data_IF_489920748417
#
_entry.id   IF_489920748417
#
_cell.length_a   1.000
_cell.length_b   1.000
_cell.length_c   1.000
_cell.angle_alpha   90.00
_cell.angle_beta   90.00
_cell.angle_gamma   90.00
#
_symmetry.space_group_name_H-M   'P 1'
#
loop_
_entity.id
_entity.type
_entity.pdbx_description
1 polymer ?
#
# COMPACT_ATOMS: atom_id res chain seq x y z
N UNK A 1 -52.21 5.76 -9.30
CA UNK A 1 -51.06 7.06 -9.87
C UNK A 1 -49.98 6.86 -9.64
N UNK A 2 -49.14 6.08 -10.20
CA UNK A 2 -47.72 5.28 -9.42
C UNK A 2 -47.08 6.47 -9.97
N UNK A 3 -46.48 6.88 -8.25
CA UNK A 3 -45.49 8.28 -8.15
C UNK A 3 -44.33 7.26 -8.73
N UNK A 4 -42.90 7.87 -9.01
CA UNK A 4 -41.71 6.73 -9.31
C UNK A 4 -40.96 7.10 -8.13
N UNK A 5 -40.33 5.82 -8.38
CA UNK A 5 -39.41 5.81 -7.29
C UNK A 5 -37.99 6.85 -7.19
N UNK A 6 -38.30 7.69 -6.68
CA UNK A 6 -36.71 8.88 -6.90
C UNK A 6 -36.42 8.78 -5.04
N UNK A 7 -36.72 8.01 -4.01
CA UNK A 7 -36.15 7.53 -2.68
C UNK A 7 -35.36 6.73 -2.70
N UNK A 8 -35.94 5.53 -3.73
CA UNK A 8 -34.68 4.20 -3.74
C UNK A 8 -33.34 4.73 -4.54
N UNK A 9 -33.27 5.43 -5.79
CA UNK A 9 -32.40 5.82 -6.43
C UNK A 9 -31.22 6.35 -5.22
N UNK A 10 -31.60 7.23 -4.74
CA UNK A 10 -30.67 8.49 -3.37
C UNK A 10 -30.26 7.16 -2.41
N UNK A 11 -31.34 6.41 -2.44
CA UNK A 11 -30.95 5.20 -0.93
C UNK A 11 -29.58 4.05 -1.51
N UNK A 12 -29.44 4.32 -3.18
CA UNK A 12 -28.70 3.31 -3.24
C UNK A 12 -27.71 3.83 -3.59
N UNK A 13 -26.79 4.92 -3.92
CA UNK A 13 -26.39 5.57 -4.38
C UNK A 13 -25.92 5.90 -2.50
N UNK A 14 -26.77 6.68 -1.86
CA UNK A 14 -26.01 6.98 -0.48
C UNK A 14 -25.52 5.50 0.45
N UNK A 15 -25.68 4.13 0.37
CA UNK A 15 -25.74 3.16 0.90
C UNK A 15 -24.88 2.70 0.54
N UNK A 16 -24.41 2.37 -1.24
CA UNK A 16 -22.61 1.97 -2.01
C UNK A 16 -22.19 3.17 -1.52
N UNK A 17 -22.30 3.86 -1.39
CA UNK A 17 -21.41 5.34 -0.34
C UNK A 17 -20.77 4.85 0.86
N UNK A 18 -21.76 4.58 1.68
CA UNK A 18 -21.87 3.82 3.00
C UNK A 18 -21.23 2.77 3.27
N UNK A 19 -21.48 1.76 2.54
CA UNK A 19 -20.52 0.59 2.41
C UNK A 19 -19.48 0.19 2.07
N UNK A 20 -19.16 1.09 1.50
CA UNK A 20 -17.70 1.00 0.34
C UNK A 20 -17.15 2.07 1.47
N UNK A 21 -17.48 3.35 2.11
CA UNK A 21 -16.59 4.15 2.94
C UNK A 21 -16.61 3.36 4.42
N UNK A 22 -17.38 2.09 4.47
CA UNK A 22 -17.12 1.20 5.63
C UNK A 22 -15.48 0.83 5.33
N UNK A 23 -15.59 0.09 3.87
CA UNK A 23 -14.66 -0.90 3.51
C UNK A 23 -13.13 -0.50 3.50
N UNK A 24 -12.57 0.59 4.02
CA UNK A 24 -11.87 1.27 4.22
C UNK A 24 -10.90 1.31 5.74
N UNK A 25 -9.68 0.84 5.48
CA UNK A 25 -8.92 1.11 6.90
C UNK A 25 -8.28 2.94 6.82
N UNK A 26 -9.79 3.50 7.05
CA UNK A 26 -9.20 5.09 7.71
C UNK A 26 -7.90 5.45 8.32
N UNK A 27 -7.38 6.84 8.31
CA UNK A 27 -7.01 7.40 9.79
C UNK A 27 -5.18 6.96 9.74
N UNK A 28 -4.79 5.76 8.99
CA UNK A 28 -3.13 5.51 9.81
C UNK A 28 -2.48 5.35 8.18
N UNK A 29 -2.36 6.74 7.34
CA UNK A 29 -1.22 6.72 5.91
C UNK A 29 0.00 6.02 5.74
N UNK A 30 -0.12 4.55 4.90
CA UNK A 30 1.17 3.67 5.15
C UNK A 30 2.00 4.53 3.78
N UNK A 31 3.01 3.93 3.44
CA UNK A 31 3.94 4.07 2.39
C UNK A 31 3.15 3.80 0.65
N UNK A 32 2.52 2.57 1.12
CA UNK A 32 1.51 1.97 0.21
C UNK A 32 -0.07 1.93 0.45
N UNK A 33 -0.51 2.85 1.23
CA UNK A 33 -2.02 2.57 1.75
C UNK A 33 -2.67 3.79 2.45
N UNK A 34 -4.19 4.22 1.71
CA UNK A 34 -4.86 4.66 2.32
C UNK A 34 -4.98 6.40 2.27
N UNK A 35 -3.88 6.58 2.47
CA UNK A 35 -3.91 8.62 2.05
C UNK A 35 -5.15 8.69 0.88
N UNK A 36 -5.38 8.10 -0.14
CA UNK A 36 -6.62 8.60 -0.63
C UNK A 36 -7.73 9.34 0.20
N UNK A 37 -8.04 8.56 1.44
CA UNK A 37 -9.15 9.02 1.93
C UNK A 37 -8.83 10.22 3.28
N UNK A 38 -7.08 10.82 3.34
CA UNK A 38 -6.83 11.96 4.75
C UNK A 38 -7.84 13.19 4.77
N UNK A 39 -7.96 13.33 3.02
CA UNK A 39 -8.83 14.79 3.06
C UNK A 39 -10.20 14.73 3.44
N UNK A 40 -11.25 13.32 2.81
CA UNK A 40 -12.38 12.89 3.72
C UNK A 40 -12.41 12.14 5.01
N UNK A 41 -11.44 12.31 5.59
CA UNK A 41 -11.64 11.55 6.73
C UNK A 41 -11.93 12.25 8.20
N UNK A 42 -12.94 11.82 8.85
CA UNK A 42 -13.43 12.29 10.20
C UNK A 42 -12.36 12.66 11.00
N UNK A 43 -12.40 13.65 12.03
CA UNK A 43 -11.93 13.67 13.25
C UNK A 43 -11.66 12.34 13.89
N UNK A 44 -10.73 11.97 14.41
CA UNK A 44 -10.19 10.49 15.17
C UNK A 44 -9.11 10.14 16.02
N UNK A 45 -8.74 9.42 16.43
CA UNK A 45 -8.40 8.93 17.29
C UNK A 45 -8.01 7.19 16.62
N UNK A 46 -6.56 6.42 16.65
CA UNK A 46 -7.11 5.06 16.02
C UNK A 46 -5.85 4.29 17.09
N UNK A 47 -6.02 3.37 17.57
CA UNK A 47 -4.87 2.38 18.27
C UNK A 47 -5.63 1.29 17.42
N UNK A 48 -4.39 0.47 16.88
CA UNK A 48 -4.99 -0.85 16.18
C UNK A 48 -3.45 -1.62 16.47
N UNK A 49 -3.46 -3.07 16.01
CA UNK A 49 -2.56 -3.84 16.83
C UNK A 49 -1.51 -3.68 15.99
N UNK A 50 -1.06 -3.07 14.75
CA UNK A 50 0.06 -2.63 14.27
C UNK A 50 0.42 -0.93 14.12
N UNK A 51 -0.01 -0.46 14.18
CA UNK A 51 -0.43 1.26 14.50
C UNK A 51 -1.33 2.15 15.46
N UNK A 52 -0.86 3.15 15.62
CA UNK A 52 -1.26 4.42 16.84
C UNK A 52 -1.12 5.37 15.84
N UNK A 53 -2.29 6.46 16.20
CA UNK A 53 -2.36 7.78 15.36
C UNK A 53 -3.33 8.45 15.48
N UNK A 54 -3.84 9.69 14.83
CA UNK A 54 -4.75 10.39 14.96
C UNK A 54 -4.56 10.97 13.82
N UNK A 55 -6.38 11.90 13.42
CA UNK A 55 -6.67 12.67 12.26
C UNK A 55 -7.55 13.79 12.82
N UNK A 56 -6.94 14.47 13.01
CA UNK A 56 -8.05 16.09 13.59
C UNK A 56 -8.04 17.63 12.45
N UNK A 57 -8.66 17.89 13.07
CA UNK A 57 -8.86 19.26 11.87
C UNK A 57 -10.34 20.08 11.57
N UNK A 58 -10.55 21.08 11.29
CA UNK A 58 -12.16 21.51 11.10
C UNK A 58 -12.18 21.44 9.19
N UNK A 59 -13.38 22.61 9.20
CA UNK A 59 -13.79 22.07 7.98
C UNK A 59 -12.56 22.44 6.34
N UNK A 60 -12.02 23.39 6.85
CA UNK A 60 -10.77 24.13 6.34
C UNK A 60 -9.51 23.40 6.34
N UNK A 61 -8.68 22.70 7.59
CA UNK A 61 -7.48 22.73 7.53
C UNK A 61 -7.83 20.76 8.22
N UNK A 62 -6.71 20.07 8.34
CA UNK A 62 -6.84 18.72 8.71
C UNK A 62 -5.20 18.62 8.58
N UNK A 63 -5.04 17.83 9.86
CA UNK A 63 -3.50 17.18 10.30
C UNK A 63 -3.90 15.81 10.51
N UNK A 64 -2.85 15.21 10.35
CA UNK A 64 -2.78 13.67 10.35
C UNK A 64 -1.38 13.39 11.05
N UNK A 65 -1.08 12.64 12.25
CA UNK A 65 -0.13 11.87 12.47
C UNK A 65 0.02 10.62 13.43
N UNK A 66 0.92 9.74 12.87
CA UNK A 66 0.85 8.27 13.65
C UNK A 66 2.03 7.16 13.15
N UNK A 67 2.14 6.37 13.71
CA UNK A 67 2.78 5.38 13.67
C UNK A 67 2.40 4.57 13.28
N UNK A 68 3.04 3.28 12.39
CA UNK A 68 2.62 2.05 11.43
C UNK A 68 4.02 1.40 11.88
N UNK A 69 3.15 0.05 12.35
CA UNK A 69 4.76 -1.03 12.19
C UNK A 69 4.04 -2.15 10.97
N UNK A 70 4.89 -2.05 10.05
CA UNK A 70 4.57 -3.63 8.80
C UNK A 70 5.65 -4.23 9.26
N UNK A 71 5.67 -5.31 10.39
CA UNK A 71 6.01 -6.39 11.07
C UNK A 71 6.34 -7.34 9.56
N UNK A 72 7.74 -7.43 9.43
CA UNK A 72 8.34 -8.28 8.37
C UNK A 72 7.93 -9.75 9.26
N UNK A 73 6.81 -10.29 8.17
CA UNK A 73 6.26 -11.93 8.52
C UNK A 73 5.58 -12.71 9.69
N UNK A 74 4.78 -11.64 9.66
CA UNK A 74 3.92 -12.57 10.32
C UNK A 74 3.18 -13.07 11.87
N UNK A 75 3.95 -11.94 12.67
CA UNK A 75 3.57 -11.89 14.11
C UNK A 75 2.40 -10.55 14.26
N UNK A 76 1.19 -10.92 14.51
CA UNK A 76 0.31 -10.00 15.02
C UNK A 76 0.95 -8.99 16.20
N UNK A 77 0.67 -7.33 15.76
CA UNK A 77 0.58 -6.60 16.58
C UNK A 77 2.01 -6.02 17.39
N UNK A 78 2.79 -6.43 16.78
CA UNK A 78 3.95 -5.82 18.11
C UNK A 78 5.17 -4.75 17.38
N UNK A 79 4.61 -3.92 18.18
CA UNK A 79 5.34 -2.26 17.84
C UNK A 79 6.72 -2.14 17.97
N UNK A 80 7.61 -3.53 18.86
CA UNK A 80 8.98 -3.83 19.00
C UNK A 80 8.95 -5.18 18.53
N UNK A 81 10.27 -5.21 17.65
CA UNK A 81 10.30 -6.98 17.35
C UNK A 81 11.96 -7.61 18.09
N UNK A 82 12.14 -8.28 18.40
CA UNK A 82 13.51 -8.90 18.64
C UNK A 82 13.97 -9.60 17.59
N UNK A 83 15.42 -9.77 16.99
CA UNK A 83 15.61 -10.74 16.24
C UNK A 83 16.33 -11.50 16.95
N UNK A 84 17.10 -11.66 17.93
CA UNK A 84 18.12 -12.72 19.04
C UNK A 84 17.12 -12.79 20.35
N UNK A 85 15.90 -12.22 20.78
CA UNK A 85 15.34 -12.46 22.17
C UNK A 85 15.65 -11.70 23.08
N UNK A 86 16.51 -10.84 22.43
CA UNK A 86 16.86 -9.90 24.58
C UNK A 86 17.38 -8.70 23.41
N UNK A 87 17.29 -8.00 22.20
CA UNK A 87 17.31 -6.88 21.71
C UNK A 87 15.77 -6.31 21.03
N UNK A 88 14.95 -5.07 21.60
CA UNK A 88 13.47 -4.53 20.59
C UNK A 88 14.55 -3.66 19.79
N UNK A 89 13.96 -4.13 18.66
CA UNK A 89 14.17 -2.78 17.61
C UNK A 89 12.84 -2.19 17.56
N UNK A 90 12.88 -1.00 17.39
CA UNK A 90 11.80 -0.13 17.00
C UNK A 90 11.59 0.18 15.61
N UNK A 91 11.18 0.12 15.08
CA UNK A 91 11.31 -0.17 13.20
C UNK A 91 10.16 0.86 12.30
N UNK A 92 9.51 1.87 13.23
CA UNK A 92 8.12 2.25 12.34
C UNK A 92 8.28 2.79 11.40
N UNK A 93 7.47 2.92 10.60
CA UNK A 93 6.60 4.09 9.81
C UNK A 93 6.12 4.84 10.22
N UNK A 94 6.96 6.31 10.99
CA UNK A 94 6.08 7.30 10.75
C UNK A 94 5.60 8.14 9.57
N UNK A 95 4.06 8.54 10.15
CA UNK A 95 3.18 9.20 8.98
C UNK A 95 2.82 10.70 9.62
N UNK A 96 2.72 11.93 8.70
CA UNK A 96 2.32 12.82 9.26
C UNK A 96 1.66 13.63 7.77
N UNK A 97 1.18 14.87 8.18
CA UNK A 97 0.11 15.05 7.00
C UNK A 97 -0.66 16.19 7.51
N UNK A 98 -0.83 16.93 6.22
CA UNK A 98 -1.65 18.82 6.45
C UNK A 98 -2.14 18.64 5.18
N UNK A 99 -4.05 19.06 5.13
CA UNK A 99 -4.73 18.96 3.94
C UNK A 99 -5.27 20.76 4.41
N UNK A 100 -5.48 20.41 3.00
CA UNK A 100 -6.67 21.86 3.26
C UNK A 100 -7.92 21.50 2.28
N UNK A 101 -9.01 21.87 3.25
CA UNK A 101 -10.07 20.56 2.48
C UNK A 101 -11.33 22.24 1.93
N UNK A 102 -12.06 22.34 0.89
CA UNK A 102 -13.14 23.02 -0.08
C UNK A 102 -13.86 21.75 -0.38
N UNK A 103 -15.41 22.73 -0.85
CA UNK A 103 -16.26 22.03 -1.40
C UNK A 103 -15.84 21.36 -3.07
N UNK A 104 -15.08 22.52 -2.96
CA UNK A 104 -14.22 22.70 -5.15
C UNK A 104 -13.78 21.43 -5.49
N UNK A 105 -12.37 21.87 -3.85
CA UNK A 105 -11.01 20.91 -4.52
C UNK A 105 -10.22 21.03 -3.03
N UNK A 106 -9.94 19.87 -2.79
CA UNK A 106 -9.19 19.54 -1.44
C UNK A 106 -7.86 19.20 -1.56
N UNK A 107 -6.70 20.00 -0.95
CA UNK A 107 -5.46 19.20 -1.45
C UNK A 107 -4.76 19.04 -0.18
N UNK A 108 -3.70 17.97 -0.13
CA UNK A 108 -2.98 18.10 0.41
C UNK A 108 -1.67 17.25 0.86
N UNK A 109 -0.69 17.33 1.47
CA UNK A 109 0.45 16.71 1.38
C UNK A 109 0.34 15.99 2.65
N UNK A 110 1.22 14.72 2.59
CA UNK A 110 1.71 13.73 2.97
C UNK A 110 3.21 13.21 3.25
N UNK A 111 3.72 12.64 4.34
CA UNK A 111 5.29 12.23 4.04
C UNK A 111 4.87 10.92 5.11
N UNK A 112 5.53 9.82 4.94
CA UNK A 112 6.22 8.58 5.24
C UNK A 112 7.75 8.63 5.29
N UNK A 113 8.09 8.11 6.81
CA UNK A 113 9.43 7.78 7.16
C UNK A 113 9.39 6.47 7.56
N UNK A 114 9.86 5.74 6.53
CA UNK A 114 10.30 4.33 7.20
C UNK A 114 10.99 3.80 7.74
N UNK A 115 11.71 3.43 8.91
CA UNK A 115 13.27 3.19 9.19
C UNK A 115 13.63 1.82 9.50
N UNK A 116 14.81 1.82 8.74
CA UNK A 116 15.29 0.25 8.82
C UNK A 116 15.71 -0.37 9.56
N UNK A 117 15.79 -1.68 9.97
CA UNK A 117 16.53 -2.20 11.07
C UNK A 117 17.92 -2.57 10.46
N UNK A 118 18.23 -2.23 9.73
CA UNK A 118 19.53 -2.39 9.34
C UNK A 118 20.12 -0.83 9.19
N UNK A 119 21.51 -1.16 10.12
CA UNK A 119 22.43 0.52 10.74
C UNK A 119 23.03 0.14 8.97
N UNK A 120 23.70 1.49 8.44
CA UNK A 120 24.33 1.63 7.71
C UNK A 120 26.14 2.39 7.75
N UNK A 121 26.96 2.40 7.63
CA UNK A 121 28.24 3.22 8.09
C UNK A 121 28.64 3.73 6.79
N UNK A 122 28.24 5.52 7.46
CA UNK A 122 28.84 6.27 6.63
C UNK A 122 29.91 7.00 6.74
N UNK A 123 31.18 7.25 5.80
CA UNK A 123 32.07 7.38 6.10
C UNK A 123 32.60 9.23 5.92
N UNK A 124 31.53 9.73 5.03
CA UNK A 124 31.74 11.13 4.42
C UNK A 124 32.77 12.10 4.20
N UNK A 125 34.10 10.93 3.74
CA UNK A 125 35.33 11.33 3.22
C UNK A 125 35.96 10.90 4.37
N UNK A 126 35.83 10.76 5.30
CA UNK A 126 36.79 10.09 6.28
C UNK A 126 37.22 8.60 6.47
N UNK A 127 38.37 8.50 7.52
CA UNK A 127 38.59 7.29 7.80
C UNK A 127 37.78 6.32 8.68
N UNK A 128 36.83 6.81 9.75
CA UNK A 128 36.45 6.26 10.61
C UNK A 128 34.74 6.54 10.04
N UNK A 129 33.93 5.44 9.76
CA UNK A 129 32.58 6.00 9.36
C UNK A 129 31.81 6.21 10.82
N UNK A 130 30.59 6.65 10.66
CA UNK A 130 29.50 6.67 11.57
C UNK A 130 28.18 5.87 11.31
N UNK A 131 28.08 5.06 12.32
CA UNK A 131 26.85 3.94 11.59
C UNK A 131 25.59 4.63 12.23
N UNK A 132 24.58 4.93 10.69
CA UNK A 132 23.21 5.56 10.47
C UNK A 132 22.42 4.36 10.73
N UNK A 133 21.21 5.10 10.70
CA UNK A 133 20.03 4.37 10.24
C UNK A 133 19.59 4.66 8.67
N UNK A 134 19.10 3.56 7.88
CA UNK A 134 18.77 3.67 6.35
C UNK A 134 17.15 4.36 6.33
N UNK A 135 16.71 4.97 5.81
CA UNK A 135 15.40 5.60 6.05
C UNK A 135 14.73 5.54 4.82
N UNK A 136 13.40 5.23 4.39
CA UNK A 136 12.94 5.53 3.00
C UNK A 136 11.89 6.73 3.52
N UNK A 137 12.08 7.53 2.70
CA UNK A 137 11.18 9.04 2.34
C UNK A 137 10.13 8.64 1.40
N UNK A 138 9.15 8.91 1.58
CA UNK A 138 7.85 8.77 0.98
C UNK A 138 7.09 9.96 1.16
N UNK A 139 6.89 11.02 0.33
CA UNK A 139 6.21 12.05 0.35
C UNK A 139 5.08 11.55 -0.48
N UNK A 140 4.08 12.53 -0.24
CA UNK A 140 2.67 11.89 -0.64
C UNK A 140 1.44 13.45 -1.40
N UNK A 141 1.32 12.87 -1.95
CA UNK A 141 -0.18 14.15 -3.24
C UNK A 141 -0.61 14.12 -2.71
N UNK A 142 -1.67 14.44 -2.21
CA UNK A 142 -3.19 14.15 -2.06
C UNK A 142 -4.11 14.94 -2.56
N UNK A 143 -5.19 14.73 -3.62
CA UNK A 143 -6.33 15.55 -3.80
C UNK A 143 -7.71 14.82 -3.78
N UNK A 144 -8.47 15.86 -3.65
CA UNK A 144 -10.11 15.85 -3.88
C UNK A 144 -10.98 16.63 -5.07
N UNK A 145 -11.49 16.61 -5.98
CA UNK A 145 -12.21 17.17 -6.61
C UNK A 145 -13.50 16.83 -6.94
N UNK A 146 -14.23 17.56 -7.88
CA UNK A 146 -15.59 17.66 -8.03
C UNK A 146 -16.93 16.96 -7.35
N UNK A 147 -16.80 17.49 -6.26
CA UNK A 147 -17.58 17.52 -5.22
C UNK A 147 -16.97 16.14 -4.48
N UNK A 148 -15.94 15.72 -4.27
CA UNK A 148 -15.22 14.57 -3.45
C UNK A 148 -15.56 13.21 -4.38
N UNK A 149 -16.07 13.35 -5.90
CA UNK A 149 -16.23 11.85 -6.87
C UNK A 149 -15.09 11.83 -7.50
N UNK A 150 -14.21 12.63 -7.27
CA UNK A 150 -12.64 12.25 -7.75
C UNK A 150 -11.30 12.24 -6.66
N UNK A 151 -11.20 11.31 -6.10
CA UNK A 151 -9.93 11.22 -5.66
C UNK A 151 -8.49 11.17 -6.08
N UNK A 152 -7.54 11.38 -5.76
CA UNK A 152 -6.00 11.24 -5.45
C UNK A 152 -4.96 10.96 -4.87
N UNK A 153 -4.40 9.46 -4.56
CA UNK A 153 -3.37 9.55 -4.07
C UNK A 153 -2.26 9.48 -4.56
N UNK A 154 -0.92 10.04 -4.52
CA UNK A 154 0.64 9.36 -4.85
C UNK A 154 1.22 9.82 -4.19
N UNK A 155 2.24 8.43 -3.33
CA UNK A 155 2.76 8.68 -2.98
C UNK A 155 4.43 7.88 -3.65
N UNK A 156 5.57 8.49 -3.51
CA UNK A 156 6.64 8.46 -3.89
C UNK A 156 7.68 8.01 -2.93
N UNK A 157 8.36 7.09 -3.18
CA UNK A 157 9.08 6.08 -2.09
C UNK A 157 10.39 6.11 -2.50
N UNK A 158 11.48 6.87 -1.87
CA UNK A 158 12.46 7.19 -2.24
C UNK A 158 14.04 6.41 -0.94
N UNK A 159 14.61 5.58 -1.37
CA UNK A 159 15.61 5.52 -0.72
C UNK A 159 17.22 5.49 -1.78
N UNK A 160 17.74 6.83 -0.91
CA UNK A 160 19.29 7.10 -1.48
C UNK A 160 20.27 7.16 -0.72
N UNK A 161 21.25 5.94 -0.06
CA UNK A 161 22.33 5.94 0.46
C UNK A 161 23.59 6.39 0.10
N UNK A 162 23.95 7.34 -0.44
CA UNK A 162 25.19 7.91 -1.38
C UNK A 162 26.34 8.00 0.11
N UNK A 163 27.50 7.74 -0.18
CA UNK A 163 28.82 8.26 0.58
C UNK A 163 30.08 8.16 0.04
N UNK A 164 30.68 8.52 0.04
CA UNK A 164 32.54 9.18 -0.70
C UNK A 164 33.05 8.88 0.98
N UNK A 165 34.55 7.71 0.73
CA UNK A 165 35.45 7.00 1.48
C UNK A 165 36.30 7.91 1.16
N UNK A 166 37.28 7.87 2.45
CA UNK A 166 38.62 8.44 2.09
C UNK A 166 39.24 8.75 1.38
N UNK A 167 39.92 7.86 0.78
CA UNK A 167 40.38 7.55 -0.70
C UNK A 167 39.89 8.28 -1.84
N UNK A 168 38.71 8.82 -2.15
CA UNK A 168 37.69 9.43 -2.67
C UNK A 168 36.78 9.06 -3.95
N UNK A 169 36.82 7.57 -3.49
CA UNK A 169 36.05 6.64 -3.69
C UNK A 169 34.25 6.93 -3.27
N UNK A 170 33.31 6.98 -4.69
CA UNK A 170 31.95 7.50 -4.20
C UNK A 170 30.87 6.26 -4.37
N UNK A 171 29.89 5.75 -3.90
CA UNK A 171 28.90 4.89 -4.29
C UNK A 171 27.50 5.43 -3.52
N UNK A 172 26.87 4.71 -4.41
CA UNK A 172 25.29 5.25 -4.32
C UNK A 172 24.11 4.10 -4.37
N UNK A 173 23.64 3.63 -3.94
CA UNK A 173 22.42 3.12 -3.66
C UNK A 173 20.87 3.92 -3.44
N UNK A 174 20.57 3.60 -4.80
CA UNK A 174 19.01 4.61 -4.83
C UNK A 174 18.17 3.16 -5.58
N UNK A 175 16.90 3.63 -4.82
CA UNK A 175 15.54 2.79 -4.91
C UNK A 175 14.88 4.13 -4.93
N UNK A 176 13.83 3.94 -6.02
CA UNK A 176 12.65 4.82 -5.92
C UNK A 176 11.24 3.94 -6.71
N UNK A 177 10.18 4.39 -5.72
CA UNK A 177 9.41 3.29 -6.47
C UNK A 177 7.89 4.60 -5.84
N UNK A 178 7.18 4.55 -7.04
CA UNK A 178 5.34 5.34 -7.32
C UNK A 178 4.44 4.13 -7.01
N UNK A 179 3.29 4.46 -6.26
CA UNK A 179 2.43 3.63 -6.15
C UNK A 179 0.96 4.81 -6.03
N UNK A 180 0.96 5.11 -7.37
CA UNK A 180 -0.72 6.31 -7.88
C UNK A 180 -1.56 5.50 -7.48
N UNK A 181 -2.81 5.74 -7.10
CA UNK A 181 -4.22 5.39 -6.88
C UNK A 181 -5.45 6.61 -7.61
N UNK A 182 -5.93 6.16 -8.14
CA UNK A 182 -7.24 7.09 -8.37
C UNK A 182 -8.41 6.18 -8.58
N UNK A 183 -9.56 7.36 -8.48
CA UNK A 183 -10.68 6.66 -7.59
C UNK A 183 -12.15 8.07 -7.82
N UNK A 184 -12.44 7.12 -8.88
CA UNK A 184 -13.67 8.49 -9.26
C UNK A 184 -14.94 7.80 -9.23
N UNK A 185 -15.70 8.26 -8.23
CA UNK A 185 -17.32 7.54 -7.95
C UNK A 185 -18.09 8.62 -9.22
N UNK A 186 -18.96 7.48 -9.78
CA UNK A 186 -19.25 8.04 -11.15
C UNK A 186 -20.72 8.82 -10.83
N UNK A 187 -21.80 8.71 -9.94
CA UNK A 187 -23.15 9.23 -10.20
C UNK A 187 -23.69 8.00 -10.22
N UNK A 188 -23.39 7.03 -10.87
CA UNK A 188 -24.37 6.05 -11.78
C UNK A 188 -24.09 4.80 -10.76
N UNK A 189 -25.67 4.36 -10.47
CA UNK A 189 -26.29 3.44 -9.73
C UNK A 189 -25.95 2.03 -10.11
N UNK A 190 -25.29 2.03 -12.04
CA UNK A 190 -25.23 0.41 -12.64
C UNK A 190 -23.78 0.91 -12.24
N UNK A 191 -22.73 1.45 -12.21
CA UNK A 191 -21.39 1.17 -12.63
C UNK A 191 -20.77 2.55 -11.16
N UNK A 192 -20.85 2.57 -10.01
CA UNK A 192 -20.69 3.42 -9.30
C UNK A 192 -19.52 4.03 -8.64
N UNK A 193 -18.59 2.98 -9.19
CA UNK A 193 -17.17 3.69 -8.86
C UNK A 193 -15.73 2.46 -9.57
N UNK A 194 -15.31 3.53 -9.89
CA UNK A 194 -14.11 3.10 -10.60
C UNK A 194 -12.58 3.28 -10.32
N UNK A 195 -11.63 2.61 -10.25
CA UNK A 195 -10.24 2.92 -9.34
C UNK A 195 -9.35 2.12 -10.45
N UNK A 196 -8.05 2.96 -10.33
CA UNK A 196 -7.15 2.89 -11.08
C UNK A 196 -5.37 2.57 -10.08
N UNK A 197 -5.01 2.03 -10.40
CA UNK A 197 -3.49 1.61 -9.42
C UNK A 197 -2.70 1.96 -10.56
N UNK A 198 -1.32 2.82 -10.59
CA UNK A 198 -0.51 2.80 -10.89
C UNK A 198 0.79 2.50 -10.45
N UNK A 199 1.72 1.79 -10.56
CA UNK A 199 2.75 1.03 -9.85
C UNK A 199 3.70 1.11 -10.82
N UNK A 200 5.31 1.82 -10.39
CA UNK A 200 6.90 1.93 -10.61
C UNK A 200 7.31 1.80 -10.03
N UNK A 201 8.85 1.14 -10.08
CA UNK A 201 9.84 1.12 -8.85
C UNK A 201 11.44 0.92 -9.87
N UNK A 202 12.07 1.29 -9.57
CA UNK A 202 13.78 1.67 -10.10
C UNK A 202 14.42 1.00 -8.43
N UNK A 203 15.39 0.49 -9.01
CA UNK A 203 16.38 -0.04 -8.02
C UNK A 203 17.87 0.03 -8.29
N UNK A 204 18.57 0.83 -8.22
CA UNK A 204 19.84 1.08 -8.69
C UNK A 204 20.97 1.34 -8.11
N UNK A 205 22.34 1.53 -8.65
CA UNK A 205 23.44 1.69 -8.14
C UNK A 205 24.64 2.40 -9.10
N UNK A 206 25.26 3.26 -8.58
CA UNK A 206 26.37 4.22 -8.78
C UNK A 206 27.37 4.38 -7.88
N UNK A 207 28.94 3.60 -8.79
CA UNK A 207 30.08 3.97 -8.13
C UNK A 207 31.27 4.33 -8.52
N UNK A 208 31.97 4.90 -8.38
CA UNK A 208 33.29 5.95 -9.04
C UNK A 208 34.43 5.00 -8.13
N UNK A 209 35.18 4.29 -8.45
CA UNK A 209 36.53 3.97 -7.56
C UNK A 209 37.50 4.43 -8.98
N UNK A 210 38.83 5.08 -8.36
CA UNK A 210 39.46 5.37 -8.89
C UNK A 210 39.57 6.29 -10.17
N UNK A 211 38.45 7.25 -9.60
CA UNK A 211 37.58 8.08 -11.21
C UNK A 211 37.30 7.27 -11.88
N UNK A 212 36.76 5.89 -12.26
CA UNK A 212 36.22 5.19 -13.07
C UNK A 212 34.67 5.30 -12.43
N UNK A 213 34.11 5.75 -13.51
CA UNK A 213 32.22 5.19 -12.99
C UNK A 213 31.97 4.37 -13.93
N UNK A 214 30.70 3.72 -12.79
CA UNK A 214 30.00 2.29 -12.76
C UNK A 214 28.85 2.62 -12.71
N UNK A 215 27.58 2.54 -13.37
CA UNK A 215 26.27 2.93 -12.77
C UNK A 215 25.21 1.69 -13.27
N UNK A 216 24.38 1.09 -12.98
CA UNK A 216 23.77 -0.24 -13.13
C UNK A 216 22.25 -0.21 -12.36
N UNK A 217 21.50 -0.93 -13.04
CA UNK A 217 20.14 -1.20 -12.43
C UNK A 217 20.06 -2.73 -11.58
N UNK A 218 19.51 -2.55 -10.50
CA UNK A 218 19.45 -3.74 -9.90
C UNK A 218 17.82 -4.24 -10.16
N UNK A 219 16.58 -3.71 -10.07
CA UNK A 219 15.64 -4.00 -10.55
C UNK A 219 14.63 -2.53 -11.55
N UNK A 220 14.14 -2.69 -12.14
CA UNK A 220 12.45 -1.92 -12.69
C UNK A 220 11.70 -2.80 -13.06
N UNK A 221 10.20 -2.15 -12.35
CA UNK A 221 9.25 -2.42 -12.53
C UNK A 221 8.16 -1.96 -12.85
N UNK A 222 6.91 -2.63 -13.92
CA UNK A 222 6.11 -1.53 -13.99
C UNK A 222 4.63 -2.58 -13.42
N UNK A 223 3.54 -1.49 -13.17
CA UNK A 223 1.89 -2.47 -12.99
C UNK A 223 0.87 -1.92 -13.06
N UNK A 224 0.03 -2.16 -12.78
CA UNK A 224 -1.53 -1.56 -12.78
C UNK A 224 -2.05 -2.14 -12.11
N UNK A 225 -3.77 -1.58 -11.25
CA UNK A 225 -4.23 -2.49 -10.99
C UNK A 225 -6.09 -1.69 -11.44
N UNK A 226 -7.01 -1.97 -12.26
CA UNK A 226 -8.00 -1.57 -12.26
C UNK A 226 -8.68 -2.32 -12.26
N UNK A 227 -9.78 -1.54 -11.67
CA UNK A 227 -11.06 -2.25 -10.87
C UNK A 227 -12.56 -1.45 -11.41
N UNK A 228 -13.95 -1.79 -11.69
CA UNK A 228 -14.92 -1.48 -12.07
C UNK A 228 -15.96 -2.06 -11.09
N UNK A 229 -16.57 -1.33 -10.02
CA UNK A 229 -18.06 -1.94 -9.55
C UNK A 229 -18.98 -1.59 -9.81
N UNK A 230 -20.20 -2.39 -9.79
CA UNK A 230 -20.75 -2.48 -10.45
C UNK A 230 -21.94 -2.45 -9.19
N UNK A 231 -23.21 -1.65 -9.18
CA UNK A 231 -23.56 -1.50 -7.79
C UNK A 231 -25.16 -1.88 -7.89
N UNK A 232 -25.68 -3.00 -7.19
CA UNK A 232 -27.23 -3.52 -7.27
C UNK A 232 -27.73 -3.58 -5.41
N UNK A 233 -28.94 -3.97 -5.16
CA UNK A 233 -29.22 -3.78 -3.93
C UNK A 233 -29.89 -5.12 -4.07
N UNK A 234 -30.38 -5.59 -3.22
CA UNK A 234 -31.22 -6.93 -2.67
C UNK A 234 -31.60 -6.79 -1.54
N UNK A 235 -32.69 -6.09 -1.22
CA UNK A 235 -33.73 -5.34 -0.07
C UNK A 235 -32.46 -4.71 0.66
N UNK A 236 -32.07 -5.11 2.00
CA UNK A 236 -31.31 -4.03 2.91
C UNK A 236 -29.83 -4.67 2.63
N UNK A 237 -29.26 -5.53 1.62
CA UNK A 237 -27.82 -5.77 1.65
C UNK A 237 -27.70 -5.55 0.12
N UNK A 238 -26.00 -4.71 0.18
CA UNK A 238 -25.74 -4.11 -1.28
C UNK A 238 -24.87 -5.35 -1.59
N UNK A 239 -25.20 -5.12 -2.93
CA UNK A 239 -24.29 -6.15 -3.67
C UNK A 239 -23.14 -5.41 -4.85
N UNK A 240 -22.59 -5.64 -4.81
CA UNK A 240 -21.73 -4.87 -5.61
C UNK A 240 -20.37 -6.26 -6.36
N UNK A 241 -21.02 -6.38 -7.79
CA UNK A 241 -20.12 -6.95 -8.61
C UNK A 241 -19.00 -6.59 -8.81
N UNK A 242 -17.89 -6.98 -8.84
CA UNK A 242 -16.52 -6.54 -9.26
C UNK A 242 -15.63 -7.24 -10.11
N UNK A 243 -15.40 -6.19 -11.21
CA UNK A 243 -13.88 -6.69 -12.05
C UNK A 243 -12.88 -6.29 -12.14
N UNK A 244 -11.67 -6.77 -11.26
CA UNK A 244 -10.38 -6.46 -10.89
C UNK A 244 -9.04 -7.02 -12.06
N UNK A 245 -8.55 -5.98 -12.76
CA UNK A 245 -7.41 -6.71 -13.49
C UNK A 245 -6.40 -5.84 -12.72
N UNK A 246 -5.72 -6.97 -12.51
CA UNK A 246 -4.42 -6.85 -12.17
C UNK A 246 -2.93 -7.01 -12.90
N UNK A 247 -2.19 -6.37 -13.31
CA UNK A 247 -1.04 -6.97 -14.14
C UNK A 247 0.66 -6.15 -13.36
N UNK A 248 1.46 -7.13 -13.01
CA UNK A 248 3.11 -6.71 -12.69
C UNK A 248 3.91 -7.39 -13.37
N UNK A 249 4.79 -6.44 -13.86
CA UNK A 249 5.72 -6.87 -14.58
C UNK A 249 7.39 -6.18 -14.38
N UNK A 250 8.19 -7.69 -14.25
CA UNK A 250 9.94 -7.07 -14.24
C UNK A 250 10.12 -6.17 -15.69
N UNK A 251 10.61 -5.21 -15.75
CA UNK A 251 11.25 -4.51 -16.49
C UNK A 251 12.91 -4.75 -17.41
N UNK A 252 13.02 -4.77 -18.55
CA UNK A 252 14.42 -5.46 -18.46
C UNK A 252 15.10 -6.90 -17.92
N UNK A 253 16.22 -6.94 -17.63
CA UNK A 253 17.05 -8.37 -17.75
C UNK A 253 17.48 -8.71 -16.60
N UNK A 254 17.78 -7.61 -15.55
CA UNK A 254 18.39 -7.87 -14.59
C UNK A 254 17.69 -8.38 -13.23
N UNK A 255 16.78 -8.86 -12.88
CA UNK A 255 16.21 -9.26 -12.00
C UNK A 255 14.85 -10.31 -12.06
N UNK A 256 13.98 -10.78 -11.77
CA UNK A 256 12.87 -11.56 -11.72
C UNK A 256 11.61 -11.18 -10.70
N UNK A 257 12.14 -9.57 -9.97
CA UNK A 257 10.94 -9.25 -8.92
C UNK A 257 9.82 -8.43 -10.07
N UNK A 258 8.01 -8.91 -9.85
CA UNK A 258 7.15 -8.18 -10.13
C UNK A 258 7.05 -6.90 -9.91
N UNK A 259 7.70 -6.36 -8.77
CA UNK A 259 6.97 -5.34 -7.78
C UNK A 259 8.17 -4.92 -7.37
N UNK A 260 8.78 -3.39 -7.40
CA UNK A 260 9.69 -2.93 -6.42
C UNK A 260 8.93 -1.65 -5.70
N UNK A 261 9.22 -2.18 -4.59
CA UNK A 261 8.54 -0.49 -3.43
C UNK A 261 10.12 -0.23 -2.42
N UNK A 262 10.22 0.80 -2.81
CA UNK A 262 11.77 1.63 -2.40
C UNK A 262 11.57 1.17 -1.10
N UNK A 263 10.56 1.75 -0.01
CA UNK A 263 10.55 1.03 1.48
C UNK A 263 10.71 -0.30 1.66
N UNK A 264 10.73 -1.04 1.32
CA UNK A 264 10.39 -2.53 1.26
C UNK A 264 12.24 -2.90 0.90
N UNK A 265 12.53 -2.45 0.79
CA UNK A 265 14.09 -2.32 0.02
C UNK A 265 15.22 -2.09 0.82
N UNK A 266 14.75 -0.67 2.00
CA UNK A 266 15.75 -0.18 2.79
C UNK A 266 16.61 -0.90 3.60
N UNK A 267 16.44 -2.02 4.46
CA UNK A 267 16.74 -3.07 4.64
C UNK A 267 18.06 -4.00 3.90
N UNK A 268 17.65 -4.04 2.53
CA UNK A 268 19.06 -4.15 1.28
C UNK A 268 19.68 -3.56 1.10
N UNK A 269 19.07 -2.03 0.82
CA UNK A 269 19.75 -0.68 0.29
C UNK A 269 20.87 -0.82 1.34
N UNK A 270 20.54 -0.78 3.08
CA UNK A 270 21.56 -0.64 4.06
C UNK A 270 22.50 -2.02 3.68
N UNK A 271 22.27 -3.23 3.24
CA UNK A 271 23.10 -3.97 3.31
C UNK A 271 23.92 -3.90 2.03
N UNK A 272 24.00 -3.77 0.91
CA UNK A 272 24.29 -3.15 -0.44
C UNK A 272 25.37 -2.29 -0.43
N UNK A 273 24.96 -0.87 0.68
CA UNK A 273 25.89 0.14 0.92
C UNK A 273 26.89 -0.13 1.57
N UNK A 274 26.74 -0.82 2.86
CA UNK A 274 27.70 -1.56 3.81
C UNK A 274 28.60 -2.34 3.10
N UNK A 275 28.39 -3.39 2.45
CA UNK A 275 29.09 -4.58 1.32
C UNK A 275 29.79 -3.44 0.68
N UNK A 276 29.62 -2.64 0.30
CA UNK A 276 30.81 -2.07 -1.12
C UNK A 276 30.62 -2.23 -2.04
N UNK A 277 30.30 -3.83 -2.49
CA UNK A 277 30.15 -4.97 -3.73
C UNK A 277 29.34 -4.38 -4.70
N UNK A 278 28.38 -3.57 -4.20
CA UNK A 278 26.92 -3.27 -4.79
C UNK A 278 26.36 -4.45 -5.42
N UNK A 279 26.43 -5.31 -4.75
CA UNK A 279 25.82 -7.18 -5.05
C UNK A 279 24.28 -6.91 -4.16
N UNK A 280 22.91 -6.60 -4.93
CA UNK A 280 21.85 -6.99 -4.05
C UNK A 280 21.41 -8.31 -4.12
N UNK A 281 20.45 -9.16 -3.28
CA UNK A 281 19.83 -9.94 -3.08
C UNK A 281 18.93 -10.23 -4.72
N UNK A 282 18.50 -9.09 -5.21
CA UNK A 282 17.62 -9.41 -6.08
C UNK A 282 18.12 -9.37 -7.39
N UNK A 283 19.81 -9.39 -7.65
CA UNK A 283 20.35 -8.98 -8.94
C UNK A 283 20.41 -10.58 -9.38
N UNK A 284 20.36 -11.26 -10.62
CA UNK A 284 21.29 -12.60 -10.98
C UNK A 284 21.56 -12.17 -12.77
N UNK A 285 23.04 -12.41 -12.86
CA UNK A 285 23.69 -12.08 -14.03
C UNK A 285 22.73 -12.61 -15.36
N UNK A 286 21.64 -11.57 -16.10
CA UNK A 286 21.05 -11.53 -17.39
C UNK A 286 20.21 -12.74 -17.34
N UNK A 287 19.10 -12.24 -17.16
CA UNK A 287 17.67 -13.19 -17.40
C UNK A 287 17.44 -13.22 -18.69
N UNK A 288 17.45 -14.74 -19.06
CA UNK A 288 16.94 -15.40 -20.42
C UNK A 288 15.01 -14.57 -20.94
N UNK A 289 14.52 -14.56 -19.56
CA UNK A 289 13.29 -14.48 -19.68
C UNK A 289 12.42 -13.50 -18.11
N UNK A 290 12.36 -12.51 -18.47
CA UNK A 290 10.89 -11.55 -17.85
C UNK A 290 10.33 -12.30 -16.66
N UNK A 291 9.70 -11.62 -15.61
CA UNK A 291 9.14 -12.38 -14.61
C UNK A 291 7.42 -11.44 -15.19
N UNK A 292 6.65 -11.61 -14.90
CA UNK A 292 5.56 -11.23 -15.16
C UNK A 292 4.09 -11.69 -14.71
N UNK A 293 3.22 -11.16 -13.96
CA UNK A 293 1.81 -11.71 -13.86
C UNK A 293 0.62 -10.89 -14.02
N UNK A 294 -0.39 -11.53 -14.29
CA UNK A 294 -1.56 -11.02 -15.02
C UNK A 294 -2.99 -11.67 -14.29
N UNK A 295 -3.38 -10.95 -13.46
CA UNK A 295 -4.87 -11.59 -12.87
C UNK A 295 -6.29 -11.13 -13.51
N UNK A 296 -7.45 -11.49 -13.68
CA UNK A 296 -8.78 -11.14 -14.06
C UNK A 296 -9.44 -11.67 -13.24
N UNK A 297 -9.99 -10.69 -11.88
CA UNK A 297 -10.67 -11.18 -11.03
C UNK A 297 -12.31 -10.73 -10.82
N UNK A 298 -12.95 -11.48 -11.66
CA UNK A 298 -14.65 -11.25 -10.59
C UNK A 298 -14.67 -11.36 -9.49
N UNK A 299 -15.20 -10.69 -8.80
CA UNK A 299 -15.42 -11.04 -7.60
C UNK A 299 -16.97 -9.91 -6.82
N UNK A 300 -17.35 -10.23 -5.66
CA UNK A 300 -18.51 -10.15 -5.50
C UNK A 300 -18.40 -9.49 -3.80
N UNK A 301 -18.82 -8.13 -3.95
CA UNK A 301 -18.83 -6.99 -2.76
C UNK A 301 -19.97 -7.84 -1.98
N UNK A 302 -20.57 -7.98 -1.12
CA UNK A 302 -21.71 -7.81 -0.19
C UNK A 302 -21.47 -7.63 1.05
N UNK A 303 -22.50 -6.53 1.54
CA UNK A 303 -22.83 -5.38 2.60
C UNK A 303 -23.88 -5.78 3.29
N UNK A 304 -23.87 -5.39 5.01
CA UNK A 304 -24.93 -5.66 5.47
C UNK A 304 -24.46 -4.60 6.58
N UNK A 305 -25.72 -3.97 7.27
CA UNK A 305 -25.25 -3.37 8.43
C UNK A 305 -26.48 -2.97 9.11
N UNK A 306 -26.57 -2.61 10.61
CA UNK A 306 -27.32 -2.87 11.40
C UNK A 306 -26.65 -1.79 12.14
N UNK A 307 -27.33 -0.77 13.10
CA UNK A 307 -27.32 -0.30 14.28
C UNK A 307 -26.22 0.22 14.81
N UNK A 308 -25.18 -1.02 15.34
CA UNK A 308 -23.86 -1.64 15.37
C UNK A 308 -23.03 -2.17 14.85
N UNK A 309 -23.73 -3.17 13.91
CA UNK A 309 -22.59 -4.30 13.09
C UNK A 309 -22.98 -3.81 11.34
N UNK A 310 -21.77 -3.81 11.27
CA UNK A 310 -21.37 -3.45 9.65
C UNK A 310 -20.61 -4.85 9.17
N UNK A 311 -21.10 -5.65 8.32
CA UNK A 311 -20.48 -6.57 7.73
C UNK A 311 -20.12 -6.48 6.07
N UNK A 312 -18.99 -6.52 5.96
CA UNK A 312 -18.28 -6.46 4.53
C UNK A 312 -17.77 -8.04 4.33
N UNK A 313 -18.58 -8.66 2.54
CA UNK A 313 -17.65 -9.58 2.39
C UNK A 313 -17.22 -9.18 1.02
N UNK A 314 -16.20 -10.02 0.71
CA UNK A 314 -15.64 -10.02 -0.86
C UNK A 314 -15.22 -11.15 -1.51
N UNK A 315 -15.85 -12.34 -1.76
CA UNK A 315 -15.58 -13.93 -2.44
C UNK A 315 -15.34 -13.30 -3.69
N UNK A 316 -13.86 -13.86 -4.38
CA UNK A 316 -13.32 -14.03 -5.29
C UNK A 316 -12.96 -15.48 -6.08
N UNK A 317 -13.19 -15.31 -7.52
CA UNK A 317 -12.88 -16.35 -8.44
C UNK A 317 -12.58 -15.65 -9.83
N UNK A 318 -11.29 -16.26 -9.77
CA UNK A 318 -10.52 -15.49 -11.49
C UNK A 318 -9.61 -16.52 -11.97
N UNK A 319 -9.15 -15.83 -12.94
CA UNK A 319 -8.10 -16.14 -13.79
C UNK A 319 -6.82 -15.55 -13.60
N UNK A 320 -5.56 -16.59 -13.50
CA UNK A 320 -4.33 -16.02 -13.22
C UNK A 320 -3.45 -16.69 -14.04
N UNK A 321 -2.56 -15.62 -14.71
CA UNK A 321 -1.35 -16.30 -15.74
C UNK A 321 0.03 -15.44 -14.63
N UNK A 322 0.54 -16.35 -14.67
CA UNK A 322 2.42 -16.24 -14.54
C UNK A 322 3.26 -16.75 -15.33
N UNK A 323 4.07 -15.71 -15.67
CA UNK A 323 5.14 -15.82 -16.51
C UNK A 323 6.48 -15.82 -14.97
N UNK A 324 7.14 -17.17 -14.81
CA UNK A 324 8.28 -17.08 -14.08
C UNK A 324 9.62 -16.27 -15.01
N UNK A 325 10.62 -15.68 -14.16
CA UNK A 325 11.51 -14.83 -14.81
C UNK A 325 12.36 -16.42 -14.86
N UNK A 326 13.34 -16.22 -15.83
CA UNK A 326 14.27 -17.47 -15.78
C UNK A 326 15.54 -16.86 -16.22
N UNK A 327 16.95 -17.41 -15.84
CA UNK A 327 18.24 -16.78 -15.92
C UNK A 327 19.05 -17.76 -16.69
N UNK A 328 18.50 -18.73 -17.02
CA UNK A 328 19.07 -19.70 -18.13
C UNK A 328 17.71 -20.05 -19.49
N UNK A 329 16.55 -20.08 -19.00
CA UNK A 329 16.32 -20.90 -19.90
C UNK A 329 14.88 -19.55 -20.50
N UNK A 330 14.91 -18.94 -21.89
CA UNK A 330 13.98 -18.62 -23.10
C UNK A 330 12.69 -19.01 -23.17
N UNK A 331 12.70 -20.51 -23.26
CA UNK A 331 11.28 -21.13 -23.29
C UNK A 331 10.63 -21.29 -22.30
N UNK A 332 11.03 -20.38 -21.05
CA UNK A 332 10.16 -20.99 -20.09
C UNK A 332 8.31 -20.52 -20.67
N UNK A 333 7.51 -21.20 -19.86
CA UNK A 333 5.92 -20.82 -20.39
C UNK A 333 5.63 -20.14 -19.51
N UNK A 334 4.64 -19.60 -19.67
CA UNK A 334 3.51 -19.12 -18.71
C UNK A 334 2.41 -20.56 -18.56
N UNK A 335 2.20 -19.91 -16.94
CA UNK A 335 1.39 -21.09 -16.11
C UNK A 335 0.07 -20.47 -15.93
N UNK A 336 -0.48 -21.14 -16.53
CA UNK A 336 -1.95 -20.70 -16.26
C UNK A 336 -2.76 -21.59 -14.90
N UNK A 337 -3.68 -20.66 -14.42
CA UNK A 337 -3.81 -21.06 -13.36
C UNK A 337 -5.75 -20.41 -12.70
N UNK A 338 -6.22 -21.26 -12.07
CA UNK A 338 -7.26 -20.31 -11.15
C UNK A 338 -7.19 -19.22 -9.77
N UNK A 339 -7.36 -18.09 -9.70
CA UNK A 339 -7.33 -17.54 -8.30
C UNK A 339 -8.32 -17.65 -7.98
N UNK A 340 -8.80 -17.64 -6.60
CA UNK A 340 -9.44 -17.42 -5.26
C UNK A 340 -9.18 -17.13 -4.21
N UNK A 341 -10.28 -15.97 -3.66
CA UNK A 341 -9.81 -15.01 -2.70
C UNK A 341 -11.54 -15.14 -1.68
N UNK A 342 -11.49 -14.97 -0.70
CA UNK A 342 -12.39 -14.37 0.22
C UNK A 342 -12.17 -13.19 1.29
N UNK A 343 -12.21 -11.81 0.88
CA UNK A 343 -11.93 -11.12 1.81
C UNK A 343 -13.49 -10.75 2.93
N UNK A 344 -13.02 -10.22 4.46
CA UNK A 344 -14.21 -10.06 4.96
C UNK A 344 -13.53 -9.23 6.45
N UNK A 345 -14.72 -8.03 6.31
CA UNK A 345 -14.82 -6.75 7.24
C UNK A 345 -15.36 -6.87 8.43
N UNK A 346 -15.51 -7.12 9.55
CA UNK A 346 -16.20 -6.39 10.58
C UNK A 346 -16.06 -5.16 11.29
N UNK A 347 -17.44 -4.43 11.37
CA UNK A 347 -17.24 -3.03 12.35
C UNK A 347 -18.16 -3.12 13.11
N UNK A 348 -18.33 -2.83 14.45
CA UNK A 348 -18.49 -3.27 15.86
C UNK A 348 -18.69 -1.62 16.35
N UNK A 349 -19.62 -0.80 16.29
CA UNK A 349 -20.18 0.12 17.11
C UNK A 349 -20.60 0.30 17.97
N UNK A 350 -20.35 -0.31 19.41
CA UNK A 350 -21.14 -0.61 20.53
C UNK A 350 -21.44 1.46 20.84
N UNK A 351 -21.05 2.45 20.52
CA UNK A 351 -21.09 3.61 20.99
C UNK A 351 -21.05 4.33 19.68
N UNK A 352 -21.83 5.61 19.61
CA UNK A 352 -21.56 6.15 18.21
C UNK A 352 -19.63 6.77 17.51
N UNK A 353 -19.48 7.16 18.57
CA UNK A 353 -17.94 7.50 18.99
C UNK A 353 -16.93 6.57 19.05
N UNK A 354 -17.22 4.93 18.47
CA UNK A 354 -16.35 3.91 18.74
C UNK A 354 -16.72 2.81 18.29
N UNK A 355 -15.46 2.41 17.66
CA UNK A 355 -15.42 1.21 16.66
C UNK A 355 -14.38 0.51 16.89
N UNK A 356 -14.80 -0.80 16.56
CA UNK A 356 -13.69 -1.98 16.83
C UNK A 356 -14.11 -2.31 15.30
N UNK A 357 -12.72 -2.41 14.79
CA UNK A 357 -12.94 -3.30 13.82
C UNK A 357 -11.46 -4.70 13.40
N UNK A 358 -12.04 -5.45 12.62
CA UNK A 358 -11.73 -6.89 12.62
C UNK A 358 -11.79 -7.09 11.33
N UNK A 359 -10.41 -7.95 10.82
CA UNK A 359 -10.40 -7.92 9.52
C UNK A 359 -9.58 -9.26 9.20
N UNK A 360 -9.89 -10.17 8.09
CA UNK A 360 -9.98 -11.53 8.14
C UNK A 360 -10.14 -11.67 6.39
N UNK A 361 -8.93 -12.15 6.32
CA UNK A 361 -8.59 -12.69 4.12
C UNK A 361 -8.02 -14.49 4.52
N UNK A 362 -8.51 -14.93 3.58
CA UNK A 362 -8.05 -16.04 2.97
C UNK A 362 -7.91 -15.95 1.46
N UNK A 363 -6.90 -16.20 1.30
CA UNK A 363 -6.70 -16.15 -0.55
C UNK A 363 -5.64 -17.27 -0.73
N UNK A 364 -5.28 -17.60 -1.90
CA UNK A 364 -4.49 -18.69 -2.47
C UNK A 364 -2.79 -17.85 -3.39
N UNK A 365 -2.90 -16.24 -2.89
CA UNK A 365 -1.55 -15.59 -3.34
C UNK A 365 -0.60 -15.61 -2.91
N UNK A 366 -0.58 -16.09 -1.62
CA UNK A 366 0.76 -16.62 -0.62
C UNK A 366 1.77 -16.83 -1.62
N UNK A 367 3.11 -16.50 -1.07
CA UNK A 367 4.34 -17.40 -1.53
C UNK A 367 4.81 -18.56 -0.57
N UNK A 368 3.94 -19.08 0.13
CA UNK A 368 4.50 -19.83 1.09
C UNK A 368 3.28 -21.03 0.72
N UNK A 369 3.73 -22.49 1.18
CA UNK A 369 2.89 -23.44 0.89
C UNK A 369 1.63 -23.66 1.74
N UNK A 370 1.80 -22.68 2.95
CA UNK A 370 1.12 -22.91 4.25
C UNK A 370 -0.37 -22.10 4.18
N UNK A 371 -0.69 -21.45 3.26
CA UNK A 371 -1.51 -20.11 3.14
C UNK A 371 -2.85 -20.41 2.53
N UNK A 372 -3.42 -21.85 3.00
CA UNK A 372 -4.72 -22.04 2.71
C UNK A 372 -5.54 -22.05 4.34
N UNK A 373 -4.92 -20.78 5.04
CA UNK A 373 -5.62 -20.71 6.17
C UNK A 373 -5.78 -19.04 6.30
N UNK A 374 -6.85 -19.43 7.26
CA UNK A 374 -7.86 -18.09 7.79
C UNK A 374 -6.77 -17.19 8.46
N UNK A 375 -6.79 -15.55 7.66
CA UNK A 375 -5.69 -15.04 9.02
C UNK A 375 -6.34 -14.23 9.26
N UNK A 376 -6.17 -13.46 10.33
CA UNK A 376 -6.26 -12.29 10.58
C UNK A 376 -5.30 -11.07 10.65
N UNK A 377 -6.08 -9.49 9.65
CA UNK A 377 -5.32 -8.53 9.45
C UNK A 377 -4.88 -8.12 10.66
N UNK A 378 -3.62 -7.46 11.03
CA UNK A 378 -2.97 -6.92 12.23
C UNK A 378 -3.44 -5.52 12.41
N UNK A 379 -4.25 -4.57 11.19
CA UNK A 379 -5.26 -3.53 11.10
C UNK A 379 -6.25 -3.74 12.16
N UNK A 380 -6.56 -5.04 12.49
CA UNK A 380 -7.50 -4.94 13.88
C UNK A 380 -7.32 -3.75 15.30
N UNK A 381 -8.18 -3.18 15.33
CA UNK A 381 -8.33 -2.67 16.87
C UNK A 381 -9.33 -2.04 16.69
N UNK A 382 -8.89 -0.40 17.61
CA UNK A 382 -10.13 0.62 17.92
C UNK A 382 -9.69 1.84 17.22
N UNK A 383 -11.03 2.43 17.12
CA UNK A 383 -11.03 4.33 16.24
C UNK A 383 -11.88 4.67 17.08
N UNK A 384 -11.78 5.77 17.36
CA UNK A 384 -12.33 6.84 18.80
C UNK A 384 -12.76 8.13 17.33
N UNK A 385 -13.73 8.08 17.14
CA UNK A 385 -14.19 9.49 16.24
C UNK A 385 -14.69 10.67 17.31
N UNK A 386 -13.94 11.24 16.79
CA UNK A 386 -13.80 12.81 17.42
C UNK A 386 -14.35 13.75 17.44
N UNK A 387 -15.19 14.88 17.56
CA UNK A 387 -15.61 15.55 17.24
C UNK A 387 -14.91 16.99 16.01
N UNK A 388 -15.22 17.84 15.51
CA UNK A 388 -15.01 18.67 14.40
C UNK A 388 -14.61 19.84 15.99
N UNK A 389 -13.33 20.60 15.41
CA UNK A 389 -13.06 21.51 16.39
C UNK A 389 -13.18 22.87 15.80
#
# INVERSE_FOLDING_TARGET
MYLPNLSGKIFLTTIALLSMASASVFGMYGPDSDWIFFLTDGNRFRARADQLGFTLGNDTIKGTFGFRNKGFGGQFGKMLNTTDGVNYNFNPTISMGLGYTSSLISVGVGYNATISTNKWTKFNGKTEGKTTEAVAHTPVLVLNAMDNAFRMAIPIQVVNLADKKANGDKGSVTAVSLGAQFRYYTGLDFLPQIRLYLRYGNYSYEKTTGGTKDKGKFAETFGFDFRLWFGSMVEEVAINPIIKIQYNGALGKQHNQTRIQAANLVNDAATVANTGNHQSSIVTNSWAKGAWDLKIIPALGITANSDIVSLYVEPSLGFQITQKGSATDNKVKELYSLYYGAYAEIYITPLKNLEWYFEVDLNNGGTTADQSAITFAGTTGITWYLPAL
#
